data_IF_824331234455
#
_entry.id   IF_824331234455
#
_cell.length_a   1.000
_cell.length_b   1.000
_cell.length_c   1.000
_cell.angle_alpha   90.00
_cell.angle_beta   90.00
_cell.angle_gamma   90.00
#
_symmetry.space_group_name_H-M   'P 1'
#
loop_
_entity.id
_entity.type
_entity.pdbx_description
1 polymer ?
#
# COMPACT_ATOMS: atom_id res chain seq x y z
N UNK A 1 -7.21 -7.70 -3.59
CA UNK A 1 -6.64 -8.06 -2.64
C UNK A 1 -6.11 -6.33 -1.59
N UNK A 2 -5.95 -5.69 -2.64
CA UNK A 2 -5.33 -4.13 -1.84
C UNK A 2 -6.00 -3.55 -1.21
N UNK A 3 -7.93 -3.44 -1.24
CA UNK A 3 -8.61 -3.11 0.08
C UNK A 3 -9.12 -3.79 1.18
N UNK A 4 -8.49 -4.96 0.96
CA UNK A 4 -8.64 -6.06 2.35
C UNK A 4 -7.10 -5.52 3.04
N UNK A 5 -6.04 -5.47 2.44
CA UNK A 5 -4.57 -5.09 3.05
C UNK A 5 -5.49 -3.48 3.89
N UNK A 6 -4.97 -2.40 2.84
CA UNK A 6 -5.72 -1.20 3.52
C UNK A 6 -6.91 -1.00 4.63
N UNK A 7 -7.94 -1.88 4.49
CA UNK A 7 -8.43 -1.82 5.70
C UNK A 7 -7.92 -2.66 7.09
N UNK A 8 -7.24 -3.71 6.87
CA UNK A 8 -6.03 -4.14 7.48
C UNK A 8 -5.48 -2.88 8.10
N UNK A 9 -4.77 -2.39 7.52
CA UNK A 9 -3.61 -1.61 8.03
C UNK A 9 -4.42 -0.54 8.98
N UNK A 10 -5.25 0.52 8.31
CA UNK A 10 -6.13 1.26 8.40
C UNK A 10 -7.02 0.73 10.67
N UNK A 11 -7.07 -0.40 9.98
CA UNK A 11 -7.85 -0.68 11.34
C UNK A 11 -6.33 -0.79 12.42
N UNK A 12 -5.71 -1.40 12.26
CA UNK A 12 -3.65 -1.83 13.17
C UNK A 12 -4.02 -0.36 13.75
N UNK A 13 -3.51 0.84 12.46
CA UNK A 13 -3.84 2.48 13.32
C UNK A 13 -4.29 2.71 13.83
N UNK A 14 -5.90 2.17 13.64
CA UNK A 14 -7.06 3.07 14.32
C UNK A 14 -6.95 2.38 15.62
N UNK A 15 -6.47 0.88 16.12
CA UNK A 15 -6.67 0.54 17.32
C UNK A 15 -5.15 0.99 17.96
N UNK A 16 -3.71 1.32 17.34
CA UNK A 16 -2.92 1.59 17.91
C UNK A 16 -2.99 2.88 18.40
N UNK A 17 -3.75 4.23 17.61
CA UNK A 17 -4.22 5.68 18.26
C UNK A 17 -5.02 5.14 19.40
N UNK A 18 -5.95 4.57 19.44
CA UNK A 18 -7.08 4.26 20.57
C UNK A 18 -6.10 3.69 21.38
N UNK A 19 -5.27 3.12 21.74
CA UNK A 19 -4.40 2.64 22.69
C UNK A 19 -4.00 3.36 23.40
N UNK A 20 -3.44 4.65 22.73
CA UNK A 20 -2.34 5.49 23.38
C UNK A 20 -2.89 6.43 23.86
N UNK A 21 -3.98 6.83 23.33
CA UNK A 21 -5.28 7.73 24.28
C UNK A 21 -5.64 7.32 25.24
N UNK A 22 -6.27 6.22 25.33
CA UNK A 22 -6.47 5.43 26.54
C UNK A 22 -5.36 5.62 27.37
N UNK A 23 -4.34 4.60 27.18
CA UNK A 23 -3.55 4.96 28.29
C UNK A 23 -2.67 6.11 28.20
N UNK A 24 -3.26 7.06 27.43
CA UNK A 24 -2.55 8.35 28.45
C UNK A 24 -3.67 9.45 28.98
N UNK A 25 -4.60 8.90 28.94
CA UNK A 25 -6.26 9.47 29.75
C UNK A 25 -6.21 8.50 30.93
N UNK A 26 -6.18 7.24 30.97
CA UNK A 26 -5.96 6.62 32.24
C UNK A 26 -4.37 6.51 33.09
N UNK A 27 -3.61 6.00 32.36
CA UNK A 27 -2.12 6.58 32.63
C UNK A 27 -1.51 7.36 32.79
N UNK A 28 -2.01 8.35 33.87
CA UNK A 28 -1.48 10.13 34.02
C UNK A 28 -0.48 9.90 35.06
N UNK A 29 0.27 8.26 35.34
CA UNK A 29 1.43 8.03 35.60
C UNK A 29 2.61 8.97 34.79
N UNK A 30 3.67 9.74 35.93
CA UNK A 30 4.60 10.76 35.49
C UNK A 30 5.61 9.55 35.48
N UNK A 31 6.14 9.22 33.59
CA UNK A 31 7.12 8.15 33.70
C UNK A 31 8.65 9.05 33.98
N UNK A 32 9.62 8.94 34.90
CA UNK A 32 11.55 9.49 34.75
C UNK A 32 11.84 8.78 33.65
N UNK A 33 12.05 9.66 32.42
CA UNK A 33 13.21 9.31 31.28
C UNK A 33 14.47 9.13 32.24
N UNK A 34 15.30 8.63 32.67
CA UNK A 34 16.78 8.67 32.74
C UNK A 34 17.15 8.77 31.72
N UNK A 35 17.77 9.95 30.81
CA UNK A 35 18.11 10.14 29.38
C UNK A 35 19.92 9.67 30.27
N UNK A 36 20.29 9.01 29.48
CA UNK A 36 22.09 8.43 30.17
C UNK A 36 22.78 8.89 31.12
N UNK A 37 21.53 8.07 32.51
CA UNK A 37 22.12 8.82 33.99
C UNK A 37 21.39 9.99 34.74
N UNK A 38 21.17 10.98 33.71
CA UNK A 38 20.33 12.59 34.27
C UNK A 38 18.76 12.13 34.83
N UNK A 39 18.03 12.38 35.61
CA UNK A 39 16.99 12.58 36.17
C UNK A 39 15.91 13.62 35.14
N UNK A 40 15.93 12.91 33.83
CA UNK A 40 14.76 14.17 32.99
C UNK A 40 13.18 13.86 33.49
N UNK A 41 13.16 15.25 33.21
CA UNK A 41 11.41 15.77 33.39
C UNK A 41 10.24 14.43 33.09
N UNK A 42 9.60 14.35 34.15
CA UNK A 42 8.51 13.57 34.28
C UNK A 42 7.87 13.85 33.18
N UNK A 43 7.43 12.76 32.58
CA UNK A 43 6.80 13.00 30.94
C UNK A 43 5.27 11.86 31.26
N UNK A 44 4.16 12.46 30.99
CA UNK A 44 3.43 11.24 30.77
C UNK A 44 3.50 9.83 29.98
N UNK A 45 3.15 8.85 30.41
CA UNK A 45 3.36 8.08 29.75
C UNK A 45 3.10 7.80 28.21
N UNK A 46 1.67 8.47 27.80
CA UNK A 46 0.76 8.85 26.68
C UNK A 46 2.24 9.41 25.56
N UNK A 47 2.74 10.46 25.86
CA UNK A 47 3.89 11.07 25.28
C UNK A 47 5.01 10.78 24.94
N UNK A 48 5.40 9.39 26.48
CA UNK A 48 6.43 8.76 25.38
C UNK A 48 6.00 7.53 24.37
N UNK A 49 4.76 7.17 24.47
CA UNK A 49 4.02 6.18 23.59
C UNK A 49 3.61 6.60 21.97
N UNK A 50 3.30 8.20 22.18
CA UNK A 50 3.29 8.53 20.84
C UNK A 50 4.34 9.44 20.07
N UNK A 51 5.62 9.29 21.01
CA UNK A 51 7.31 9.56 20.40
C UNK A 51 7.26 8.59 19.90
N UNK A 52 7.49 7.40 20.56
CA UNK A 52 8.09 5.95 20.02
C UNK A 52 7.26 5.36 18.98
N UNK A 53 5.83 5.69 19.13
CA UNK A 53 5.01 5.18 17.88
C UNK A 53 5.60 6.24 16.64
N UNK A 54 5.63 7.72 16.78
CA UNK A 54 5.87 8.38 15.61
C UNK A 54 7.18 7.63 14.88
N UNK A 55 8.19 7.76 16.06
CA UNK A 55 9.65 7.30 15.65
C UNK A 55 9.42 6.46 14.72
N UNK A 56 9.11 5.23 15.45
CA UNK A 56 9.02 3.95 14.53
C UNK A 56 8.48 4.01 13.33
N UNK A 57 6.99 4.59 13.11
CA UNK A 57 6.58 4.99 11.67
C UNK A 57 6.74 5.88 10.88
N UNK A 58 7.87 6.65 11.34
CA UNK A 58 9.36 7.67 10.78
C UNK A 58 9.97 6.47 10.18
N UNK A 59 10.96 6.36 10.91
CA UNK A 59 11.61 4.94 10.88
C UNK A 59 11.73 4.27 10.04
N UNK A 60 10.36 3.44 10.30
CA UNK A 60 9.82 2.36 9.25
C UNK A 60 9.95 2.52 7.92
N UNK A 61 9.38 4.08 7.74
CA UNK A 61 8.88 4.77 6.52
C UNK A 61 10.48 4.74 5.61
N UNK A 62 11.45 5.17 6.13
CA UNK A 62 12.75 5.54 6.03
C UNK A 62 13.19 4.11 5.88
N UNK A 63 13.00 3.41 6.33
CA UNK A 63 14.26 1.74 6.70
C UNK A 63 13.19 0.57 5.09
N UNK A 64 12.12 0.78 5.40
CA UNK A 64 11.79 0.41 3.91
C UNK A 64 11.90 0.27 2.62
N UNK A 65 12.51 1.83 2.06
CA UNK A 65 12.92 1.48 1.17
C UNK A 65 14.54 1.38 1.04
N UNK A 66 14.84 1.54 1.73
CA UNK A 66 16.64 0.92 1.94
C UNK A 66 17.13 -0.57 1.86
N UNK A 67 15.65 -1.34 2.65
CA UNK A 67 15.94 -2.30 2.72
C UNK A 67 14.69 -3.36 1.82
N UNK A 68 13.87 -2.55 0.84
CA UNK A 68 13.21 -3.22 -0.01
C UNK A 68 14.01 -3.60 -1.30
N UNK A 69 14.38 -4.81 -1.45
CA UNK A 69 15.17 -5.34 -3.09
C UNK A 69 14.12 -4.40 -3.87
N UNK A 70 14.96 -4.22 -5.00
CA UNK A 70 14.11 -3.68 -6.13
C UNK A 70 13.36 -5.17 -6.81
N UNK A 71 12.42 -5.55 -6.30
CA UNK A 71 11.48 -6.12 -7.24
C UNK A 71 11.28 -5.96 -8.55
N UNK A 72 12.19 -5.95 -9.77
CA UNK A 72 12.00 -5.60 -11.06
C UNK A 72 10.62 -6.32 -11.11
N UNK A 73 9.83 -5.00 -11.13
CA UNK A 73 8.20 -5.04 -11.63
C UNK A 73 8.25 -5.29 -13.00
N UNK A 74 8.51 -6.86 -13.52
CA UNK A 74 7.77 -7.26 -15.36
C UNK A 74 6.57 -6.63 -14.36
N UNK A 75 6.30 -5.64 -15.77
CA UNK A 75 4.81 -5.48 -16.26
C UNK A 75 4.43 -6.73 -17.07
N UNK A 76 3.79 -7.10 -16.33
CA UNK A 76 3.01 -8.61 -17.15
C UNK A 76 1.90 -7.55 -17.72
N UNK A 77 1.87 -6.89 -18.99
CA UNK A 77 0.90 -6.70 -20.34
C UNK A 77 0.50 -7.79 -20.60
N UNK A 78 0.04 -8.45 -20.17
CA UNK A 78 -0.51 -9.86 -20.31
C UNK A 78 -2.08 -9.35 -21.57
N UNK A 79 -1.55 -9.37 -22.74
CA UNK A 79 -2.47 -9.25 -23.91
C UNK A 79 -4.13 -9.20 -23.77
N UNK A 80 -4.25 -8.25 -24.11
CA UNK A 80 -6.08 -8.18 -24.25
C UNK A 80 -6.53 -9.15 -25.88
N UNK A 81 -6.08 -10.45 -25.19
CA UNK A 81 -6.45 -11.74 -26.04
C UNK A 81 -7.83 -11.27 -26.37
N UNK A 82 -8.44 -9.94 -27.14
CA UNK A 82 -9.94 -9.75 -28.02
C UNK A 82 -9.94 -11.11 -28.95
N UNK A 83 -10.39 -12.28 -28.77
CA UNK A 83 -10.97 -12.95 -30.08
C UNK A 83 -11.55 -11.97 -31.19
N UNK A 84 -10.50 -10.99 -31.82
CA UNK A 84 -11.16 -10.78 -33.45
C UNK A 84 -11.84 -12.05 -34.14
N UNK A 85 -12.93 -12.46 -33.88
CA UNK A 85 -14.22 -12.49 -34.44
C UNK A 85 -14.07 -11.36 -35.83
N UNK A 86 -13.26 -11.75 -36.76
CA UNK A 86 -13.71 -11.08 -38.07
C UNK A 86 -14.90 -11.83 -38.66
N UNK A 87 -16.19 -12.13 -38.33
CA UNK A 87 -17.20 -11.81 -39.09
C UNK A 87 -17.88 -10.69 -39.16
N UNK A 88 -17.11 -9.93 -40.22
CA UNK A 88 -17.96 -8.68 -41.10
C UNK A 88 -17.18 -8.64 -42.37
N UNK A 89 -18.24 -9.09 -43.10
CA UNK A 89 -18.81 -8.40 -44.55
C UNK A 89 -18.44 -8.27 -45.41
N UNK A 90 -18.37 -8.50 -46.87
CA UNK A 90 -17.75 -8.58 -47.91
C UNK A 90 -18.42 -9.79 -49.30
N UNK A 91 -19.21 -9.61 -49.42
CA UNK A 91 -19.88 -10.72 -51.18
C UNK A 91 -19.43 -9.85 -51.92
N UNK A 92 -18.14 -10.40 -52.73
CA UNK A 92 -17.86 -9.67 -53.85
C UNK A 92 -17.24 -11.50 -54.59
N UNK A 93 -17.98 -12.49 -54.24
CA UNK A 93 -17.55 -13.40 -55.24
C UNK A 93 -18.12 -13.88 -56.68
N UNK A 94 -18.72 -12.55 -57.24
CA UNK A 94 -19.84 -12.29 -58.11
C UNK A 94 -18.94 -11.67 -59.24
N UNK A 95 -18.11 -11.11 -59.59
CA UNK A 95 -17.08 -10.50 -60.61
C UNK A 95 -16.26 -11.03 -61.13
N UNK A 96 -15.46 -12.05 -61.39
CA UNK A 96 -14.45 -12.89 -61.62
C UNK A 96 -14.70 -14.34 -62.70
N UNK A 97 -16.16 -14.20 -63.02
CA UNK A 97 -16.17 -15.76 -63.87
C UNK A 97 -16.82 -14.37 -65.19
N UNK A 98 -16.55 -13.62 -65.61
CA UNK A 98 -17.64 -13.06 -66.38
C UNK A 98 -16.29 -12.01 -68.05
N UNK A 99 -14.96 -12.38 -67.65
CA UNK A 99 -14.25 -11.51 -68.89
C UNK A 99 -12.98 -12.45 -68.93
N UNK A 100 -12.89 -13.50 -69.71
CA UNK A 100 -12.35 -14.15 -70.45
C UNK A 100 -13.37 -14.85 -71.49
N UNK A 101 -13.82 -13.74 -72.67
CA UNK A 101 -13.82 -13.95 -73.90
C UNK A 101 -12.52 -14.58 -74.37
N UNK A 102 -12.97 -15.00 -75.68
CA UNK A 102 -11.67 -15.57 -76.80
C UNK A 102 -11.05 -16.80 -76.57
#
# INVERSE_FOLDING_TARGET
MKNIANLLTSSIVAIWVGAIAILSVQNATQVSLKFLGFESIKLPVGVVLAFSASLGVVGGAIAFPLFTPSENREDDDFEDDVPENRQSSGGSDWLETGSQDW
#
